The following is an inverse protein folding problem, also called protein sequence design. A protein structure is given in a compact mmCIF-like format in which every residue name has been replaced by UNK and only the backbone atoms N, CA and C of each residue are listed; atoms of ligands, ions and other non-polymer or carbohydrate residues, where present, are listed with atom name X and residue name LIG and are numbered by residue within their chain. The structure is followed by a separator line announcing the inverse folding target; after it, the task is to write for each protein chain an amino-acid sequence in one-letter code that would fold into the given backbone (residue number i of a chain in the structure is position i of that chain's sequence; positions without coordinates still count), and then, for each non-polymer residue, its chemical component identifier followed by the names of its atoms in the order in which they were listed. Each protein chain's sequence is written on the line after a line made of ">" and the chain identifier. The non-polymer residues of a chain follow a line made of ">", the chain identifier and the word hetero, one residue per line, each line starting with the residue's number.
data_IF_744963169926
#
_entry.id   IF_744963169926
#
_cell.length_a   1.000
_cell.length_b   1.000
_cell.length_c   1.000
_cell.angle_alpha   90.00
_cell.angle_beta   90.00
_cell.angle_gamma   90.00
#
_symmetry.space_group_name_H-M   'P 1'
#
loop_
_entity.id
_entity.type
_entity.pdbx_description
1 polymer ?
#
# COMPACT_ATOMS: atom_id res chain seq x y z
N UNK A 1 -5.99 -40.83 43.82
CA UNK A 1 -5.90 -39.63 43.71
C UNK A 1 -5.62 -38.67 42.52
N UNK A 2 -6.08 -37.93 42.44
CA UNK A 2 -5.83 -36.89 40.74
C UNK A 2 -4.56 -36.61 40.36
N UNK A 3 -4.61 -36.31 39.34
CA UNK A 3 -3.19 -36.49 38.75
C UNK A 3 -2.86 -34.64 38.93
N UNK A 4 -1.12 -34.01 39.22
CA UNK A 4 -1.57 -32.96 39.44
C UNK A 4 -1.36 -32.02 38.40
N UNK A 5 -2.11 -30.64 37.75
CA UNK A 5 -1.47 -30.17 37.23
C UNK A 5 -0.51 -29.85 37.30
N UNK A 6 0.14 -29.99 35.55
CA UNK A 6 1.51 -30.20 35.00
C UNK A 6 2.19 -28.34 35.67
N UNK A 7 3.26 -28.75 35.67
CA UNK A 7 3.67 -27.07 36.07
C UNK A 7 3.77 -26.18 34.84
N UNK A 8 3.59 -24.70 35.25
CA UNK A 8 2.98 -23.45 34.11
C UNK A 8 4.15 -23.62 32.88
N UNK A 9 4.24 -23.67 31.53
CA UNK A 9 5.42 -23.46 30.91
C UNK A 9 5.78 -21.93 30.82
N UNK A 10 7.33 -21.64 30.85
CA UNK A 10 7.93 -20.22 30.96
C UNK A 10 7.86 -19.92 29.67
N UNK A 11 7.57 -18.54 29.95
CA UNK A 11 7.35 -17.67 29.12
C UNK A 11 8.90 -17.54 27.68
N UNK A 12 9.93 -18.00 27.67
CA UNK A 12 10.75 -18.43 27.35
C UNK A 12 10.90 -19.97 26.31
N UNK A 13 10.22 -21.03 26.84
CA UNK A 13 9.73 -22.29 26.42
C UNK A 13 8.33 -21.92 25.30
N UNK A 14 7.78 -21.03 25.57
CA UNK A 14 6.78 -20.60 25.00
C UNK A 14 7.17 -20.03 23.61
N UNK A 15 8.27 -18.96 23.74
CA UNK A 15 8.32 -18.46 22.43
C UNK A 15 9.51 -19.47 21.57
N UNK A 16 10.26 -20.14 21.84
CA UNK A 16 10.92 -21.30 21.01
C UNK A 16 9.98 -22.08 20.41
N UNK A 17 8.89 -22.46 20.72
CA UNK A 17 7.72 -23.15 20.11
C UNK A 17 7.40 -22.20 19.13
N UNK A 18 6.75 -21.08 19.78
CA UNK A 18 6.15 -20.36 18.58
C UNK A 18 6.84 -20.02 17.16
N UNK A 19 8.42 -20.19 17.31
CA UNK A 19 9.03 -19.68 16.59
C UNK A 19 9.74 -20.79 15.94
N UNK A 20 9.84 -21.75 16.23
CA UNK A 20 9.73 -23.39 15.53
C UNK A 20 8.96 -23.85 14.35
N UNK A 21 9.79 -23.68 13.50
CA UNK A 21 9.40 -24.33 12.23
C UNK A 21 10.18 -25.28 11.76
N UNK A 22 9.04 -26.30 11.20
CA UNK A 22 10.00 -27.55 10.44
C UNK A 22 10.56 -27.55 9.41
N UNK A 23 11.57 -28.44 9.04
CA UNK A 23 11.83 -28.43 7.67
C UNK A 23 10.83 -28.22 6.67
N UNK A 24 11.10 -28.21 5.40
CA UNK A 24 10.44 -28.57 4.58
C UNK A 24 10.81 -29.88 3.97
N UNK A 25 11.76 -30.83 4.11
CA UNK A 25 11.86 -31.93 4.14
C UNK A 25 10.82 -33.13 5.38
N UNK A 26 10.59 -32.08 6.04
CA UNK A 26 10.08 -32.65 7.71
C UNK A 26 8.49 -32.59 7.33
N UNK A 27 8.07 -31.15 6.94
CA UNK A 27 6.83 -31.00 6.47
C UNK A 27 6.14 -31.84 5.72
N UNK A 28 6.69 -32.52 4.33
CA UNK A 28 6.60 -32.81 3.05
C UNK A 28 6.25 -34.75 3.81
N UNK A 29 6.98 -34.98 4.78
CA UNK A 29 7.10 -36.58 5.24
C UNK A 29 5.87 -36.72 6.01
N UNK A 30 5.41 -35.05 7.33
CA UNK A 30 4.38 -35.40 7.70
C UNK A 30 3.24 -35.17 6.67
N UNK A 31 3.21 -34.55 5.74
CA UNK A 31 1.96 -34.33 4.53
C UNK A 31 2.16 -35.39 3.75
N UNK A 32 2.76 -36.25 3.65
CA UNK A 32 2.75 -37.66 2.70
C UNK A 32 2.24 -38.48 3.99
N UNK A 33 2.43 -38.43 4.92
CA UNK A 33 1.87 -39.51 5.94
C UNK A 33 0.49 -39.45 6.38
N UNK A 34 0.00 -38.18 6.17
CA UNK A 34 -1.26 -37.57 6.29
C UNK A 34 -2.46 -37.30 5.37
N UNK A 35 -1.91 -37.64 3.85
CA UNK A 35 -2.23 -37.86 2.63
C UNK A 35 -4.18 -38.86 2.38
N UNK A 36 -4.43 -38.44 1.95
CA UNK A 36 -6.23 -39.50 1.99
C UNK A 36 -6.47 -40.01 3.82
N UNK A 37 -5.19 -39.24 4.44
CA UNK A 37 -6.10 -39.81 6.01
C UNK A 37 -7.44 -38.95 6.43
N UNK A 38 -8.39 -39.91 6.42
CA UNK A 38 -9.57 -38.92 6.77
C UNK A 38 -10.24 -39.52 8.28
N UNK A 39 -10.97 -38.92 8.86
CA UNK A 39 -11.13 -38.88 10.33
C UNK A 39 -12.07 -39.83 10.34
N UNK A 40 -11.66 -40.80 10.77
CA UNK A 40 -13.44 -42.12 11.35
C UNK A 40 -14.21 -41.52 11.83
N UNK A 41 -15.33 -42.01 12.16
CA UNK A 41 -17.12 -41.40 12.38
C UNK A 41 -16.65 -41.51 13.98
N UNK A 42 -15.77 -42.24 14.65
CA UNK A 42 -16.26 -42.11 16.20
C UNK A 42 -14.84 -40.89 16.47
N UNK A 43 -14.03 -41.04 15.71
CA UNK A 43 -13.22 -39.71 16.20
C UNK A 43 -13.71 -38.65 15.51
N UNK A 44 -14.76 -38.17 14.49
CA UNK A 44 -15.43 -37.17 14.45
C UNK A 44 -16.61 -36.94 15.75
N UNK A 45 -16.87 -37.48 15.67
CA UNK A 45 -18.11 -38.05 17.05
C UNK A 45 -17.51 -37.36 18.39
N UNK A 46 -16.52 -37.62 19.00
CA UNK A 46 -15.25 -37.52 20.02
C UNK A 46 -15.08 -35.76 20.06
N UNK A 47 -14.63 -35.71 18.76
CA UNK A 47 -14.73 -34.07 18.35
C UNK A 47 -15.46 -33.44 18.70
N UNK A 48 -16.97 -33.70 17.97
CA UNK A 48 -18.08 -33.10 18.13
C UNK A 48 -18.22 -32.89 19.64
N UNK A 49 -18.56 -33.92 20.20
CA UNK A 49 -18.89 -34.32 21.53
C UNK A 49 -18.11 -33.08 22.28
N UNK A 50 -16.87 -33.17 22.35
CA UNK A 50 -15.78 -31.91 22.94
C UNK A 50 -16.02 -30.30 22.22
N UNK A 51 -16.78 -30.22 21.50
CA UNK A 51 -17.12 -28.79 21.28
C UNK A 51 -18.70 -28.52 21.42
N UNK A 52 -19.74 -29.42 21.54
CA UNK A 52 -20.97 -29.07 22.12
C UNK A 52 -21.01 -28.28 23.24
N UNK A 53 -21.78 -27.71 23.13
CA UNK A 53 -22.46 -26.24 24.31
C UNK A 53 -21.11 -25.84 24.40
N UNK A 54 -19.59 -25.51 24.03
CA UNK A 54 -18.67 -24.85 24.32
C UNK A 54 -19.21 -23.40 23.73
N UNK A 55 -19.38 -22.30 24.71
CA UNK A 55 -19.47 -20.73 24.06
C UNK A 55 -18.29 -20.10 24.18
N UNK A 56 -17.86 -19.18 23.92
CA UNK A 56 -16.65 -18.16 23.70
C UNK A 56 -15.99 -18.11 25.10
N UNK A 57 -15.72 -17.22 25.43
CA UNK A 57 -15.33 -16.40 27.20
C UNK A 57 -16.04 -14.83 26.54
N UNK A 58 -16.07 -14.11 28.01
CA UNK A 58 -16.66 -13.26 26.80
C UNK A 58 -15.52 -12.21 26.38
N UNK A 59 -14.29 -11.99 27.14
CA UNK A 59 -12.96 -11.92 26.44
C UNK A 59 -12.69 -12.16 25.52
N UNK A 60 -12.70 -13.30 24.84
CA UNK A 60 -13.15 -14.10 23.04
C UNK A 60 -13.64 -13.29 22.74
N UNK A 61 -14.87 -13.30 22.69
CA UNK A 61 -16.37 -12.63 22.49
C UNK A 61 -15.66 -11.26 21.85
N UNK A 62 -15.17 -10.70 22.79
CA UNK A 62 -15.14 -9.09 22.84
C UNK A 62 -13.57 -8.72 21.39
N UNK A 63 -12.50 -9.91 21.85
CA UNK A 63 -11.63 -9.50 20.76
C UNK A 63 -11.96 -9.95 19.53
N UNK A 64 -12.95 -11.07 19.03
CA UNK A 64 -13.51 -11.35 17.54
C UNK A 64 -14.85 -10.01 17.32
N UNK A 65 -15.20 -9.39 18.14
CA UNK A 65 -16.15 -7.89 18.03
C UNK A 65 -15.09 -6.66 17.60
N UNK A 66 -13.87 -6.83 18.22
CA UNK A 66 -12.79 -5.67 18.36
C UNK A 66 -12.30 -6.17 16.53
N UNK A 67 -11.86 -7.36 16.25
CA UNK A 67 -11.37 -7.87 14.98
C UNK A 67 -11.92 -7.38 14.05
N UNK A 68 -13.54 -7.97 14.18
CA UNK A 68 -14.23 -8.19 13.06
C UNK A 68 -14.62 -6.52 12.78
N UNK A 69 -14.82 -5.39 13.91
CA UNK A 69 -14.99 -4.33 13.13
C UNK A 69 -13.59 -3.49 12.47
N UNK A 70 -12.91 -3.84 12.92
CA UNK A 70 -11.59 -3.25 12.27
C UNK A 70 -11.52 -3.81 10.79
N UNK A 71 -12.13 -5.35 10.28
CA UNK A 71 -11.84 -6.01 9.64
C UNK A 71 -12.80 -4.80 8.29
N UNK A 72 -11.67 -4.92 6.70
CA UNK A 72 -12.55 -4.20 5.81
C UNK A 72 -12.36 -2.87 6.23
N UNK A 73 -11.85 -1.83 6.82
CA UNK A 73 -11.44 -0.36 6.95
C UNK A 73 -10.25 -0.13 6.92
N UNK A 74 -9.80 1.11 6.47
CA UNK A 74 -8.21 1.25 6.20
C UNK A 74 -7.70 0.29 5.21
N UNK A 75 -6.01 0.12 6.29
CA UNK A 75 -5.07 -0.68 5.96
C UNK A 75 -5.71 -2.14 6.29
N UNK A 76 -6.26 -2.35 6.93
CA UNK A 76 -7.14 -3.97 7.59
C UNK A 76 -8.14 -4.28 6.13
N UNK A 77 -8.56 -3.28 4.63
CA UNK A 77 -9.39 -3.53 3.73
C UNK A 77 -8.08 -4.66 2.66
N UNK A 78 -8.13 -5.37 2.35
CA UNK A 78 -7.30 -6.21 1.63
C UNK A 78 -7.77 -5.31 0.22
N UNK A 79 -8.64 -4.51 -0.07
CA UNK A 79 -8.72 -3.45 -1.37
C UNK A 79 -8.30 -1.86 -1.07
N UNK A 80 -7.88 -1.88 -0.08
CA UNK A 80 -6.73 -0.68 0.32
C UNK A 80 -5.70 -0.07 -0.41
N UNK A 81 -6.01 0.68 -1.45
CA UNK A 81 -4.84 1.42 -2.23
C UNK A 81 -4.41 2.26 -1.64
N UNK A 82 -3.90 2.36 -0.42
CA UNK A 82 -3.21 3.48 0.24
C UNK A 82 -3.85 4.56 0.89
N UNK A 83 -5.62 4.36 0.21
CA UNK A 83 -6.47 5.49 0.40
C UNK A 83 -6.92 6.32 -0.42
N UNK A 84 -6.31 6.25 -1.86
CA UNK A 84 -6.18 6.55 -3.03
C UNK A 84 -7.79 6.42 -3.12
N UNK A 85 -8.11 7.35 -4.20
CA UNK A 85 -9.75 7.27 -5.10
C UNK A 85 -9.83 8.38 -6.06
N UNK A 86 -10.56 7.29 -6.88
CA UNK A 86 -10.94 8.70 -8.03
C UNK A 86 -12.17 9.72 -7.88
N UNK A 87 -12.51 10.63 -8.08
CA UNK A 87 -13.68 11.49 -7.91
C UNK A 87 -14.39 11.34 -9.14
N UNK A 88 -15.86 11.65 -9.23
CA UNK A 88 -16.76 11.36 -10.44
C UNK A 88 -15.86 12.82 -11.30
N UNK A 89 -15.37 13.89 -11.05
CA UNK A 89 -14.71 14.85 -11.35
C UNK A 89 -13.64 14.40 -11.76
N UNK A 90 -12.74 13.25 -11.62
CA UNK A 90 -11.51 13.07 -12.20
C UNK A 90 -10.23 12.84 -11.35
N UNK A 91 -10.41 13.51 -10.21
CA UNK A 91 -9.16 13.48 -9.41
C UNK A 91 -8.85 12.64 -8.72
N UNK A 92 -7.38 12.34 -8.15
CA UNK A 92 -7.24 11.79 -7.40
C UNK A 92 -7.20 12.19 -5.85
N UNK A 93 -8.27 11.78 -5.06
CA UNK A 93 -8.33 12.08 -3.63
C UNK A 93 -7.79 10.97 -2.40
N UNK A 94 -6.90 11.51 -1.40
CA UNK A 94 -5.92 10.71 -0.99
C UNK A 94 -6.82 10.52 1.05
N UNK A 95 -7.13 9.93 1.16
CA UNK A 95 -7.71 9.57 2.71
C UNK A 95 -6.61 10.52 4.18
N UNK A 96 -6.89 11.63 4.61
CA UNK A 96 -6.24 11.84 5.40
C UNK A 96 -6.93 11.51 6.92
N UNK A 97 -6.53 10.33 8.04
CA UNK A 97 -7.30 10.44 9.01
C UNK A 97 -7.30 11.58 9.57
N UNK A 98 -8.40 12.04 10.21
CA UNK A 98 -9.40 10.51 11.29
C UNK A 98 -10.50 10.86 9.85
N UNK A 99 -10.93 11.62 9.17
CA UNK A 99 -12.06 11.78 8.17
C UNK A 99 -12.27 12.54 7.05
N UNK A 100 -11.24 12.92 6.83
CA UNK A 100 -11.01 14.17 5.97
C UNK A 100 -10.46 12.82 4.39
N UNK A 101 -10.46 13.59 3.47
CA UNK A 101 -9.51 13.72 1.81
C UNK A 101 -9.48 14.72 0.96
N UNK A 102 -8.06 14.80 1.02
CA UNK A 102 -7.28 15.93 0.06
C UNK A 102 -7.18 15.26 -0.94
N UNK A 103 -6.90 16.45 -1.97
CA UNK A 103 -6.62 16.38 -3.59
C UNK A 103 -5.23 15.91 -3.26
N UNK A 104 -4.89 14.65 -4.35
CA UNK A 104 -3.16 14.44 -4.10
C UNK A 104 -2.56 15.19 -5.05
N UNK A 105 -3.01 16.14 -5.92
CA UNK A 105 -2.02 16.76 -6.80
C UNK A 105 -1.88 18.45 -5.68
N UNK A 106 -3.10 18.72 -4.70
CA UNK A 106 -2.74 19.74 -3.99
C UNK A 106 -2.01 19.26 -2.46
N UNK A 107 -1.72 18.31 -1.98
CA UNK A 107 -1.02 17.69 -1.24
C UNK A 107 0.44 17.79 -1.52
N UNK A 108 0.93 17.03 -3.09
CA UNK A 108 1.61 16.92 -3.68
C UNK A 108 2.63 18.29 -4.29
N UNK A 109 1.88 19.14 -4.23
CA UNK A 109 2.24 20.72 -4.70
C UNK A 109 2.86 21.52 -3.58
N UNK A 110 2.03 21.16 -2.74
CA UNK A 110 2.68 21.66 -1.17
C UNK A 110 3.49 21.17 -0.62
N UNK A 111 3.68 19.56 -0.81
CA UNK A 111 4.96 18.81 0.07
C UNK A 111 6.74 19.64 -0.61
N UNK A 112 5.93 19.52 -2.07
CA UNK A 112 7.70 19.71 -2.87
C UNK A 112 7.96 21.68 -2.62
N UNK A 113 7.18 22.31 -2.77
CA UNK A 113 6.97 23.57 -2.59
C UNK A 113 7.50 24.40 -0.94
N UNK A 114 6.86 23.16 0.24
CA UNK A 114 7.07 23.53 1.74
C UNK A 114 6.06 24.53 2.09
N UNK A 115 5.04 25.08 1.61
CA UNK A 115 3.92 26.01 1.88
C UNK A 115 2.66 25.35 0.73
N UNK A 116 1.50 26.25 2.01
CA UNK A 116 0.01 25.87 1.29
C UNK A 116 0.07 27.10 0.06
N UNK A 117 -1.28 26.34 -0.31
CA UNK A 117 -1.59 27.57 -1.85
C UNK A 117 -2.24 28.29 -0.87
N UNK A 118 -2.06 29.45 -1.42
CA UNK A 118 -2.86 30.74 -1.36
C UNK A 118 -3.75 30.84 -1.27
N UNK A 119 -5.27 31.85 -1.03
CA UNK A 119 -5.76 31.63 -0.88
C UNK A 119 -6.82 32.47 -2.38
N UNK A 120 -7.86 31.62 -2.40
CA UNK A 120 -8.10 31.76 -3.92
C UNK A 120 -7.30 31.22 -5.09
N UNK A 121 -6.23 30.89 -4.61
CA UNK A 121 -5.52 29.82 -5.75
C UNK A 121 -5.98 28.73 -6.04
N UNK A 122 -5.71 27.83 -6.96
CA UNK A 122 -6.10 26.39 -7.73
C UNK A 122 -4.85 25.70 -8.10
N UNK A 123 -4.75 24.38 -8.51
CA UNK A 123 -3.40 23.57 -8.78
C UNK A 123 -3.87 23.53 -9.70
N UNK A 124 -3.25 23.61 -11.33
CA UNK A 124 -3.94 23.47 -12.26
C UNK A 124 -2.99 21.93 -13.40
N UNK A 125 -3.38 21.43 -13.94
CA UNK A 125 -2.46 20.19 -14.55
C UNK A 125 -2.04 20.65 -16.11
N UNK A 126 -0.45 20.77 -16.01
CA UNK A 126 -0.39 21.58 -17.23
C UNK A 126 -0.88 20.60 -18.68
N UNK A 127 -0.89 19.25 -18.60
CA UNK A 127 -1.08 18.32 -19.77
C UNK A 127 -2.52 18.34 -19.79
N UNK A 128 -3.54 18.77 -18.59
CA UNK A 128 -5.03 18.44 -19.11
C UNK A 128 -5.33 17.29 -17.81
N UNK A 129 -4.17 16.22 -17.82
CA UNK A 129 -4.41 14.50 -17.39
C UNK A 129 -4.44 15.11 -15.42
N UNK A 130 -5.79 14.79 -15.38
CA UNK A 130 -6.20 15.30 -13.49
C UNK A 130 -5.31 14.10 -12.96
N UNK A 131 -5.25 12.90 -13.36
CA UNK A 131 -4.19 11.76 -12.62
C UNK A 131 -2.84 11.86 -12.85
N UNK A 132 -2.17 12.64 -13.73
CA UNK A 132 -0.85 13.05 -13.55
C UNK A 132 -0.53 13.98 -12.54
N UNK A 133 -0.04 13.90 -10.92
CA UNK A 133 -0.04 14.52 -10.23
C UNK A 133 1.11 14.60 -10.02
N UNK A 134 2.57 14.19 -11.45
CA UNK A 134 3.74 15.06 -11.94
C UNK A 134 3.93 16.06 -10.91
N UNK A 135 4.81 16.50 -10.05
CA UNK A 135 5.70 18.34 -9.42
C UNK A 135 5.55 19.06 -10.90
N UNK A 136 6.91 18.28 -11.83
CA UNK A 136 6.43 19.19 -12.82
C UNK A 136 4.86 19.67 -13.91
N UNK A 137 4.30 18.81 -13.92
CA UNK A 137 2.51 19.24 -14.39
C UNK A 137 1.84 20.02 -13.51
N UNK A 138 2.37 20.04 -12.03
CA UNK A 138 1.31 21.12 -11.60
C UNK A 138 2.14 22.16 -10.89
N UNK A 139 0.70 23.18 -11.67
CA UNK A 139 0.87 24.70 -11.62
C UNK A 139 0.08 25.33 -10.52
N UNK A 140 0.71 25.60 -9.24
CA UNK A 140 -0.11 27.06 -8.86
C UNK A 140 -0.73 28.65 -9.29
N UNK A 141 -2.16 28.59 -9.26
CA UNK A 141 -2.50 29.69 -10.29
C UNK A 141 -3.81 30.82 -9.70
N UNK A 142 -3.80 31.48 -9.69
CA UNK A 142 -4.96 32.48 -9.28
C UNK A 142 -6.59 31.63 -10.01
N UNK A 143 -7.35 31.54 -9.46
CA UNK A 143 -8.57 31.23 -9.69
C UNK A 143 -9.52 31.99 -10.85
N UNK A 144 -9.39 33.33 -10.40
CA UNK A 144 -9.48 34.57 -11.31
C UNK A 144 -8.35 35.19 -11.95
N UNK A 145 -8.43 35.44 -13.33
CA UNK A 145 -7.74 36.36 -14.31
C UNK A 145 -6.42 35.64 -15.07
N UNK A 146 -5.97 35.55 -16.03
CA UNK A 146 -5.03 34.96 -16.52
C UNK A 146 -4.54 33.79 -16.85
N UNK A 147 -5.71 33.09 -16.20
CA UNK A 147 -5.57 31.40 -16.45
C UNK A 147 -4.82 30.72 -17.71
N UNK A 148 -5.17 31.41 -18.96
CA UNK A 148 -4.30 31.56 -20.15
C UNK A 148 -3.07 31.69 -20.91
N UNK A 149 -2.28 33.02 -20.24
CA UNK A 149 -1.24 33.55 -20.12
C UNK A 149 -0.46 32.83 -19.52
N UNK A 150 -0.51 32.30 -18.26
CA UNK A 150 0.08 31.91 -17.06
C UNK A 150 0.64 30.71 -17.41
N UNK A 151 -0.64 29.58 -18.13
CA UNK A 151 -0.76 28.11 -18.49
C UNK A 151 0.37 28.65 -19.54
N UNK A 152 0.24 28.89 -20.86
CA UNK A 152 1.01 29.01 -22.14
C UNK A 152 2.08 29.50 -21.71
N UNK A 153 2.00 30.37 -20.24
CA UNK A 153 4.15 30.61 -19.94
C UNK A 153 4.64 29.80 -19.65
N UNK A 154 4.18 29.13 -18.46
CA UNK A 154 4.38 27.69 -18.13
C UNK A 154 4.52 26.51 -18.96
N UNK A 155 4.03 26.12 -20.31
CA UNK A 155 3.94 25.43 -21.35
C UNK A 155 4.98 25.80 -22.23
N UNK A 156 4.88 26.65 -22.47
CA UNK A 156 6.54 27.42 -23.47
C UNK A 156 7.67 27.50 -22.41
N UNK A 157 7.83 27.99 -21.12
CA UNK A 157 8.92 27.56 -20.24
C UNK A 157 9.22 25.57 -20.22
N UNK A 158 8.27 24.91 -20.06
CA UNK A 158 8.63 23.17 -20.09
C UNK A 158 9.33 23.00 -21.46
N UNK A 159 8.69 23.45 -22.69
CA UNK A 159 9.16 23.07 -24.13
C UNK A 159 10.36 23.34 -24.09
N UNK A 160 10.88 24.64 -23.76
CA UNK A 160 12.27 25.00 -23.36
C UNK A 160 13.12 24.23 -22.84
N UNK A 161 12.52 23.44 -21.81
CA UNK A 161 13.76 23.14 -20.66
C UNK A 161 13.47 21.16 -21.30
N UNK A 162 12.36 20.72 -21.91
CA UNK A 162 12.17 19.35 -22.46
C UNK A 162 13.36 19.67 -23.65
N UNK A 163 13.45 20.52 -25.06
CA UNK A 163 14.24 20.73 -25.96
C UNK A 163 15.83 20.75 -25.44
N UNK A 164 15.88 21.28 -24.73
CA UNK A 164 17.16 21.44 -24.07
C UNK A 164 17.82 20.01 -23.16
N UNK A 165 16.75 19.16 -22.45
CA UNK A 165 17.14 17.87 -22.00
C UNK A 165 17.09 16.66 -23.08
N UNK A 166 15.88 16.58 -24.14
CA UNK A 166 16.63 15.88 -25.28
C UNK A 166 17.82 16.56 -26.19
N UNK A 167 18.43 17.75 -25.87
CA UNK A 167 19.42 17.73 -26.93
C UNK A 167 20.65 17.44 -26.29
N UNK A 168 20.39 17.31 -24.74
CA UNK A 168 21.43 16.76 -23.96
C UNK A 168 21.28 15.19 -24.12
N UNK A 169 20.66 14.25 -24.09
CA UNK A 169 20.57 13.12 -23.79
C UNK A 169 20.89 12.58 -25.59
N UNK A 170 20.74 13.25 -26.45
CA UNK A 170 21.38 13.41 -27.85
C UNK A 170 22.60 13.32 -27.96
N UNK A 171 23.47 13.98 -27.30
CA UNK A 171 24.74 14.14 -27.15
C UNK A 171 25.59 13.06 -26.28
N UNK A 172 24.64 12.95 -25.03
CA UNK A 172 25.03 11.57 -24.44
C UNK A 172 25.34 10.24 -25.42
N UNK A 173 24.00 10.34 -25.76
CA UNK A 173 24.44 8.59 -26.29
C UNK A 173 24.94 8.63 -27.95
N UNK A 174 24.84 10.21 -28.33
CA UNK A 174 26.18 10.25 -29.59
C UNK A 174 28.24 9.66 -28.97
N UNK A 175 27.89 10.54 -27.82
CA UNK A 175 29.48 10.12 -27.10
C UNK A 175 29.33 8.32 -26.60
N UNK A 176 28.52 7.94 -26.06
CA UNK A 176 27.95 6.48 -26.11
C UNK A 176 28.87 5.65 -26.76
N UNK A 177 27.47 6.30 -28.26
CA UNK A 177 28.27 5.16 -29.35
C UNK A 177 29.82 5.07 -29.74
N UNK A 178 30.24 6.50 -29.91
CA UNK A 178 31.35 6.86 -30.26
C UNK A 178 32.76 6.19 -29.15
N UNK A 179 31.99 5.87 -28.25
CA UNK A 179 32.88 5.13 -26.90
C UNK A 179 33.19 3.54 -27.31
N UNK A 180 31.45 2.95 -27.65
CA UNK A 180 31.72 1.62 -28.11
C UNK A 180 32.13 1.18 -29.56
N UNK A 181 32.37 2.01 -30.48
CA UNK A 181 32.89 1.63 -31.65
C UNK A 181 34.62 1.80 -31.53
N UNK A 182 35.08 2.48 -30.56
CA UNK A 182 36.33 2.41 -30.12
C UNK A 182 37.03 1.48 -29.27
N UNK A 183 35.91 0.65 -28.78
CA UNK A 183 36.17 -0.72 -28.27
C UNK A 183 35.80 -2.23 -29.10
N UNK A 184 35.47 -2.20 -30.24
CA UNK A 184 35.01 -2.96 -30.88
C UNK A 184 35.82 -3.48 -31.74
N UNK A 185 37.11 -2.07 -32.03
CA UNK A 185 38.26 -2.32 -32.98
C UNK A 185 39.73 -2.32 -32.27
#
# INVERSE_FOLDING_TARGET
>A
MPWPKGRPQSEESNAKRRNFHHSEATIEVIRQASLGHYPSEETKAKMRATQLGRHPTEETKQKIRLAVRQRGKGRNNPNWKGGRRLTTSGYIIIYQAPHDYILEHVLIWEQVHGKKIPEGWIIHHLNGVKTDNHPRNLLAMPRKGHHDELVNQALKQRIRELEAEVKLLERTLDNQQMIVRIEEN
#
